data_IF_268023804696
#
_entry.id   IF_268023804696
#
_cell.length_a   1.000
_cell.length_b   1.000
_cell.length_c   1.000
_cell.angle_alpha   90.00
_cell.angle_beta   90.00
_cell.angle_gamma   90.00
#
_symmetry.space_group_name_H-M   'P 1'
#
loop_
_entity.id
_entity.type
_entity.pdbx_description
1 polymer ?
#
# COMPACT_ATOMS: atom_id res chain seq x y z
N UNK A 1 24.08 13.81 -18.47
CA UNK A 1 22.80 13.56 -17.35
C UNK A 1 21.87 12.50 -18.01
N UNK A 2 21.92 11.20 -17.75
CA UNK A 2 20.94 10.65 -18.34
C UNK A 2 19.89 11.00 -17.37
N UNK A 3 18.54 11.03 -18.46
CA UNK A 3 16.93 11.36 -17.72
C UNK A 3 16.82 9.80 -17.82
N UNK A 4 16.24 9.76 -16.30
CA UNK A 4 15.43 8.16 -15.68
C UNK A 4 13.99 8.08 -16.27
N UNK A 5 13.76 9.11 -17.01
CA UNK A 5 12.66 8.63 -18.00
C UNK A 5 12.26 8.04 -19.33
N UNK A 6 14.19 8.13 -19.69
CA UNK A 6 14.33 7.94 -21.05
C UNK A 6 14.22 6.34 -20.93
N UNK A 7 14.47 5.40 -20.08
CA UNK A 7 14.69 4.18 -19.57
C UNK A 7 13.18 3.41 -20.44
N UNK A 8 13.49 2.71 -21.24
CA UNK A 8 11.49 2.12 -21.53
C UNK A 8 10.84 0.79 -20.38
N UNK A 9 10.02 1.01 -20.30
CA UNK A 9 9.60 0.14 -19.25
C UNK A 9 9.01 -0.88 -20.29
N UNK A 10 10.11 -1.76 -20.02
CA UNK A 10 9.92 -3.04 -21.13
C UNK A 10 9.73 -4.10 -20.57
N UNK A 11 9.79 -4.68 -19.08
CA UNK A 11 9.42 -5.87 -18.32
C UNK A 11 8.00 -6.76 -18.28
N UNK A 12 7.21 -5.69 -18.62
CA UNK A 12 5.77 -6.70 -18.94
C UNK A 12 5.86 -7.32 -20.43
N UNK A 13 5.98 -6.34 -21.64
CA UNK A 13 6.85 -7.20 -22.82
C UNK A 13 7.41 -8.18 -23.09
N UNK A 14 8.82 -8.02 -22.33
CA UNK A 14 9.53 -9.34 -22.35
C UNK A 14 8.72 -10.64 -21.64
N UNK A 15 8.23 -10.72 -20.59
CA UNK A 15 7.32 -11.45 -19.99
C UNK A 15 6.22 -12.35 -20.81
N UNK A 16 5.58 -11.39 -21.53
CA UNK A 16 4.31 -11.55 -22.82
C UNK A 16 4.60 -12.40 -23.60
N UNK A 17 6.24 -12.24 -24.59
CA UNK A 17 6.85 -12.74 -25.36
C UNK A 17 7.17 -14.52 -25.03
N UNK A 18 7.32 -14.56 -23.38
CA UNK A 18 7.43 -16.16 -22.88
C UNK A 18 6.16 -16.75 -22.67
N UNK A 19 5.10 -16.20 -22.50
CA UNK A 19 3.71 -16.69 -21.72
C UNK A 19 3.34 -17.69 -22.30
N UNK A 20 3.83 -17.63 -23.31
CA UNK A 20 3.42 -19.85 -23.84
C UNK A 20 3.97 -20.44 -22.94
N UNK A 21 5.25 -20.21 -23.02
CA UNK A 21 6.46 -21.21 -22.64
C UNK A 21 6.24 -21.05 -20.55
N UNK A 22 6.20 -19.68 -20.15
CA UNK A 22 5.67 -19.83 -18.84
C UNK A 22 4.56 -20.62 -18.32
N UNK A 23 3.65 -20.63 -19.23
CA UNK A 23 2.21 -21.22 -18.86
C UNK A 23 2.75 -22.49 -18.77
N UNK A 24 3.24 -23.56 -19.83
CA UNK A 24 3.60 -25.02 -19.97
C UNK A 24 4.27 -25.46 -18.53
N UNK A 25 5.57 -24.23 -17.99
CA UNK A 25 6.33 -24.77 -17.36
C UNK A 25 5.73 -24.44 -15.94
N UNK A 26 4.92 -23.52 -15.76
CA UNK A 26 3.83 -23.70 -14.51
C UNK A 26 2.31 -25.02 -14.50
N UNK A 27 2.44 -25.37 -15.42
CA UNK A 27 1.43 -26.80 -15.34
C UNK A 27 2.06 -27.70 -15.31
N UNK A 28 3.91 -27.72 -15.47
CA UNK A 28 4.63 -28.81 -14.70
C UNK A 28 5.01 -28.48 -13.58
N UNK A 29 4.19 -27.81 -13.02
CA UNK A 29 4.83 -27.65 -11.75
C UNK A 29 5.47 -26.82 -11.27
N UNK A 30 6.50 -26.28 -12.06
CA UNK A 30 8.26 -25.59 -11.41
C UNK A 30 7.67 -24.62 -10.89
N UNK A 31 8.79 -24.25 -9.96
CA UNK A 31 8.46 -23.15 -9.25
C UNK A 31 9.15 -21.61 -9.93
N UNK A 32 8.43 -20.40 -9.53
CA UNK A 32 8.76 -19.31 -10.35
C UNK A 32 10.18 -19.38 -10.46
N UNK A 33 11.59 -19.56 -9.66
CA UNK A 33 13.00 -19.18 -9.59
C UNK A 33 13.18 -20.05 -10.51
N UNK A 34 13.10 -21.48 -10.79
CA UNK A 34 13.36 -22.12 -11.43
C UNK A 34 13.00 -21.65 -13.15
N UNK A 35 11.86 -21.34 -13.34
CA UNK A 35 11.02 -20.54 -14.74
C UNK A 35 12.10 -19.40 -14.66
N UNK A 36 12.43 -18.56 -13.79
CA UNK A 36 13.46 -17.06 -13.94
C UNK A 36 14.82 -17.84 -14.32
N UNK A 37 14.88 -19.04 -13.96
CA UNK A 37 16.63 -19.46 -14.35
C UNK A 37 16.51 -19.54 -16.02
N UNK A 38 15.72 -20.48 -16.00
CA UNK A 38 14.97 -20.79 -17.21
C UNK A 38 14.91 -19.69 -18.62
N UNK A 39 14.81 -18.97 -18.25
CA UNK A 39 14.38 -17.88 -19.18
C UNK A 39 15.44 -16.61 -19.29
N UNK A 40 16.16 -16.68 -18.08
CA UNK A 40 17.47 -15.54 -18.30
C UNK A 40 18.47 -16.48 -19.17
N UNK A 41 18.59 -17.95 -18.73
CA UNK A 41 19.31 -18.60 -20.10
C UNK A 41 19.12 -18.29 -20.99
N UNK A 42 17.72 -18.10 -21.32
CA UNK A 42 16.78 -17.91 -23.09
C UNK A 42 17.10 -15.86 -23.44
N UNK A 43 17.93 -15.14 -22.54
CA UNK A 43 17.98 -13.85 -22.86
C UNK A 43 16.91 -13.26 -22.51
N UNK A 44 16.29 -13.69 -21.34
CA UNK A 44 15.37 -12.88 -20.41
C UNK A 44 16.07 -11.74 -19.59
N UNK A 45 16.23 -10.24 -19.97
CA UNK A 45 16.64 -9.52 -19.10
C UNK A 45 15.76 -8.78 -18.47
N UNK A 46 15.71 -8.99 -17.17
CA UNK A 46 14.96 -8.40 -16.20
C UNK A 46 15.12 -9.29 -14.47
N UNK A 47 15.06 -8.16 -14.47
CA UNK A 47 15.27 -8.81 -12.22
C UNK A 47 14.24 -10.01 -12.13
N UNK A 48 14.69 -11.03 -11.66
CA UNK A 48 13.44 -12.12 -10.43
C UNK A 48 12.72 -11.27 -10.13
N UNK A 49 13.34 -10.14 -9.21
CA UNK A 49 11.73 -9.67 -8.35
C UNK A 49 10.63 -8.50 -9.55
N UNK A 50 11.30 -8.33 -10.43
CA UNK A 50 10.30 -7.99 -11.54
C UNK A 50 9.88 -9.05 -12.52
N UNK A 51 10.35 -10.37 -12.39
CA UNK A 51 9.70 -11.56 -13.05
C UNK A 51 8.45 -11.60 -12.37
N UNK A 52 9.03 -12.21 -10.68
CA UNK A 52 7.93 -12.48 -10.02
C UNK A 52 6.76 -11.85 -9.51
N UNK A 53 6.97 -10.10 -9.94
CA UNK A 53 5.78 -9.11 -9.74
C UNK A 53 4.90 -9.47 -10.91
N UNK A 54 5.33 -9.67 -11.83
CA UNK A 54 4.65 -9.88 -13.46
C UNK A 54 4.24 -11.07 -13.46
N UNK A 55 4.92 -11.98 -13.37
CA UNK A 55 4.23 -13.20 -12.99
C UNK A 55 2.76 -13.58 -12.33
N UNK A 56 3.00 -13.53 -10.99
CA UNK A 56 1.48 -12.89 -9.99
C UNK A 56 0.62 -12.01 -10.84
N UNK A 57 0.84 -10.53 -11.48
CA UNK A 57 -0.15 -9.93 -11.98
C UNK A 57 -0.49 -10.85 -13.51
N UNK A 58 -0.02 -11.43 -14.22
CA UNK A 58 -0.16 -11.97 -15.77
C UNK A 58 -0.67 -13.19 -15.67
N UNK A 59 -0.92 -14.40 -14.72
CA UNK A 59 -0.95 -15.70 -15.13
C UNK A 59 -1.49 -16.14 -13.55
N UNK A 60 -1.27 -15.09 -12.23
CA UNK A 60 -2.19 -15.73 -10.96
C UNK A 60 -3.08 -14.44 -10.56
N UNK A 61 -4.33 -14.12 -11.34
CA UNK A 61 -4.86 -13.01 -11.40
C UNK A 61 -6.15 -13.28 -9.88
N UNK A 62 -6.65 -15.03 -9.52
CA UNK A 62 -7.43 -14.96 -9.28
C UNK A 62 -6.71 -14.84 -7.34
N UNK A 63 -5.51 -14.79 -6.90
CA UNK A 63 -5.42 -14.52 -5.84
C UNK A 63 -5.11 -13.42 -5.35
N UNK A 64 -5.99 -12.31 -5.84
CA UNK A 64 -6.86 -11.47 -5.19
C UNK A 64 -8.10 -11.30 -4.69
N UNK A 65 -9.17 -12.14 -4.64
CA UNK A 65 -9.90 -11.67 -4.18
C UNK A 65 -9.92 -11.80 -2.34
N UNK A 66 -8.60 -12.12 -2.30
CA UNK A 66 -8.69 -12.51 -0.23
C UNK A 66 -8.14 -11.38 0.49
N UNK A 67 -7.81 -10.11 0.12
CA UNK A 67 -7.72 -9.07 0.78
C UNK A 67 -8.60 -7.69 0.68
N UNK A 68 -8.98 -7.68 -0.07
CA UNK A 68 -10.91 -6.68 0.11
C UNK A 68 -12.29 -6.88 1.04
N UNK A 69 -12.27 -8.30 1.81
CA UNK A 69 -13.51 -8.64 2.32
C UNK A 69 -13.04 -9.38 3.36
N UNK A 70 -11.54 -9.35 3.79
CA UNK A 70 -11.79 -10.13 5.27
C UNK A 70 -11.19 -9.16 6.48
N UNK A 71 -12.19 -8.54 7.14
CA UNK A 71 -11.89 -7.43 8.55
C UNK A 71 -13.31 -7.79 9.06
N UNK A 72 -13.85 -9.10 8.82
CA UNK A 72 -14.90 -9.37 10.31
C UNK A 72 -14.61 -10.75 10.53
N UNK A 73 -14.92 -10.83 12.10
CA UNK A 73 -14.75 -12.27 12.41
C UNK A 73 -13.01 -12.61 13.77
N UNK A 74 -13.14 -12.25 14.74
CA UNK A 74 -13.13 -12.78 15.77
C UNK A 74 -11.66 -13.11 16.00
N UNK A 75 -10.92 -12.82 16.85
CA UNK A 75 -10.54 -13.12 18.21
C UNK A 75 -9.16 -14.87 18.24
N UNK A 76 -8.25 -15.04 17.94
CA UNK A 76 -7.51 -15.69 18.93
C UNK A 76 -6.03 -15.18 19.96
N UNK A 77 -6.40 -15.18 20.55
CA UNK A 77 -5.25 -14.58 21.54
C UNK A 77 -3.57 -15.95 21.42
N UNK A 78 -2.28 -15.29 20.88
CA UNK A 78 -1.30 -15.76 21.98
C UNK A 78 -0.18 -14.76 21.60
N UNK A 79 0.20 -13.99 22.52
CA UNK A 79 1.50 -13.59 22.91
C UNK A 79 3.12 -13.71 22.52
N UNK A 80 3.47 -12.17 22.02
CA UNK A 80 4.65 -11.80 22.19
C UNK A 80 4.96 -10.37 22.42
N UNK A 81 5.40 -10.51 23.87
CA UNK A 81 5.20 -8.85 24.55
C UNK A 81 6.67 -8.47 23.73
N UNK A 82 6.35 -6.75 23.31
CA UNK A 82 7.30 -5.99 23.53
C UNK A 82 6.57 -4.31 22.74
N UNK A 83 5.70 -3.80 23.97
CA UNK A 83 5.72 -2.05 23.68
C UNK A 83 5.58 -1.74 22.67
N UNK A 84 3.89 -1.36 23.11
CA UNK A 84 3.28 0.05 22.46
C UNK A 84 2.45 -0.40 21.12
N UNK A 85 1.53 -1.46 21.19
CA UNK A 85 0.55 -1.50 20.53
C UNK A 85 -0.50 -0.73 21.11
N UNK A 86 -1.12 0.35 21.00
CA UNK A 86 -2.29 0.82 20.54
C UNK A 86 -3.27 0.84 19.68
N UNK A 87 -3.49 -0.72 19.37
CA UNK A 87 -4.65 -0.69 18.59
C UNK A 87 -5.84 -0.13 18.81
N UNK A 88 -5.79 1.61 18.93
CA UNK A 88 -6.92 2.49 18.78
C UNK A 88 -7.43 2.24 17.19
N UNK A 89 -8.31 1.44 17.49
CA UNK A 89 -9.43 1.63 16.46
C UNK A 89 -9.47 3.23 16.30
N UNK A 90 -9.59 3.44 14.67
CA UNK A 90 -9.43 5.15 15.13
C UNK A 90 -11.49 5.49 15.07
N UNK A 91 -11.64 6.43 16.05
CA UNK A 91 -12.52 6.48 16.17
C UNK A 91 -13.38 7.44 15.07
N UNK A 92 -14.73 6.05 15.08
CA UNK A 92 -15.86 5.84 13.93
C UNK A 92 -16.02 7.63 13.69
N UNK A 93 -16.21 8.24 14.67
CA UNK A 93 -16.17 9.71 14.28
C UNK A 93 -15.29 10.43 13.60
N UNK A 94 -14.29 10.05 13.62
CA UNK A 94 -13.23 10.97 12.58
C UNK A 94 -13.02 10.58 11.20
N UNK A 95 -13.93 8.95 10.71
CA UNK A 95 -13.43 8.15 9.14
C UNK A 95 -14.80 8.70 9.18
N UNK A 96 -16.27 9.21 9.10
CA UNK A 96 -17.51 9.88 9.71
C UNK A 96 -17.23 11.43 8.80
N UNK A 97 -16.05 12.29 8.77
CA UNK A 97 -15.65 13.71 8.64
C UNK A 97 -14.76 13.77 7.26
N UNK A 98 -14.54 12.12 6.98
CA UNK A 98 -13.26 12.17 5.86
C UNK A 98 -12.17 12.59 6.58
N UNK A 99 -11.06 12.33 7.63
CA UNK A 99 -10.06 12.90 8.14
C UNK A 99 -10.05 10.90 8.57
N UNK A 100 -9.04 10.39 7.97
CA UNK A 100 -8.38 8.85 7.73
C UNK A 100 -6.64 8.83 8.32
N UNK A 101 -6.09 10.41 8.13
CA UNK A 101 -4.83 10.12 8.90
C UNK A 101 -4.77 9.98 10.45
N UNK A 102 -4.11 8.96 10.70
CA UNK A 102 -4.00 9.11 12.29
C UNK A 102 -3.10 9.96 12.54
N UNK A 103 -1.75 10.63 11.95
CA UNK A 103 -0.94 11.49 12.24
C UNK A 103 -2.12 12.86 12.65
N UNK A 104 -2.44 13.49 11.53
CA UNK A 104 -3.65 14.25 11.90
C UNK A 104 -4.58 14.47 13.07
N UNK A 105 -4.83 12.87 13.17
CA UNK A 105 -5.84 12.74 14.21
C UNK A 105 -5.25 13.45 15.75
N UNK A 106 -3.71 12.75 15.86
CA UNK A 106 -3.29 13.26 17.01
C UNK A 106 -3.23 14.39 17.17
N UNK A 107 -2.27 15.03 15.75
CA UNK A 107 -2.14 16.67 15.94
C UNK A 107 -3.67 17.48 16.35
N UNK A 108 -4.77 17.31 15.36
CA UNK A 108 -6.18 18.05 16.00
C UNK A 108 -6.32 17.78 18.08
N UNK A 109 -6.20 16.31 18.05
CA UNK A 109 -6.28 16.14 19.79
C UNK A 109 -5.57 16.90 20.96
N UNK A 110 -4.29 16.95 20.40
CA UNK A 110 -3.28 17.43 20.71
C UNK A 110 -3.37 19.03 20.56
N UNK A 111 -3.68 19.66 19.85
CA UNK A 111 -4.32 20.53 19.87
C UNK A 111 -5.98 21.23 20.33
N UNK A 112 -6.62 20.17 21.23
CA UNK A 112 -8.35 20.28 21.84
C UNK A 112 -9.19 20.26 20.87
N UNK A 113 -8.96 19.64 19.28
CA UNK A 113 -9.85 19.73 18.20
C UNK A 113 -10.47 18.48 18.45
N UNK A 114 -12.16 18.42 19.05
CA UNK A 114 -12.82 17.19 18.67
C UNK A 114 -13.65 17.09 17.40
N UNK A 115 -13.77 15.74 16.79
CA UNK A 115 -14.62 15.25 15.46
C UNK A 115 -15.68 16.31 15.27
N UNK A 116 -16.49 16.66 16.25
CA UNK A 116 -17.44 18.00 16.00
C UNK A 116 -17.14 18.91 15.82
N UNK A 117 -16.17 19.49 16.27
CA UNK A 117 -15.73 21.12 15.80
C UNK A 117 -15.20 21.20 14.38
N UNK A 118 -14.09 19.83 14.11
CA UNK A 118 -13.58 19.77 12.80
C UNK A 118 -14.74 19.30 11.56
N UNK A 119 -15.90 18.96 12.35
CA UNK A 119 -17.07 18.32 11.08
C UNK A 119 -17.55 20.18 10.84
N UNK A 120 -17.98 20.74 11.76
CA UNK A 120 -18.67 22.30 11.77
C UNK A 120 -17.64 22.83 10.44
N UNK A 121 -15.91 22.81 10.03
CA UNK A 121 -15.24 23.64 9.16
C UNK A 121 -15.57 23.25 7.97
N UNK A 122 -16.17 21.63 7.79
CA UNK A 122 -16.77 21.17 6.27
C UNK A 122 -15.39 21.09 5.23
N UNK A 123 -14.34 21.44 5.77
CA UNK A 123 -13.32 21.26 4.47
C UNK A 123 -12.87 19.92 4.41
N UNK A 124 -12.59 19.64 3.28
CA UNK A 124 -11.53 18.62 2.66
C UNK A 124 -10.24 17.90 3.85
N UNK A 125 -10.15 17.20 4.33
CA UNK A 125 -8.77 16.91 4.66
C UNK A 125 -7.30 17.85 4.59
N UNK A 126 -7.13 17.69 3.07
CA UNK A 126 -5.66 18.51 3.20
C UNK A 126 -6.22 20.17 3.44
N UNK A 127 -7.32 21.15 3.71
CA UNK A 127 -7.48 22.09 3.86
C UNK A 127 -7.43 22.02 5.26
N UNK A 128 -8.10 21.11 6.75
CA UNK A 128 -8.20 21.29 7.34
C UNK A 128 -6.31 20.72 8.18
N UNK A 129 -5.86 20.29 7.34
CA UNK A 129 -4.13 20.24 7.53
C UNK A 129 -3.56 21.46 7.48
N UNK A 130 -3.85 22.28 6.22
CA UNK A 130 -3.18 23.87 6.38
C UNK A 130 -3.73 24.38 7.11
N UNK A 131 -5.16 24.25 7.61
CA UNK A 131 -6.05 25.16 9.01
C UNK A 131 -4.79 25.27 10.09
N UNK A 132 -4.62 24.00 10.36
CA UNK A 132 -4.13 23.95 11.86
C UNK A 132 -2.38 24.05 11.57
N UNK A 133 -1.97 24.11 10.82
CA UNK A 133 -0.36 24.54 10.40
C UNK A 133 -0.44 26.12 10.77
N UNK A 134 -1.81 26.38 10.19
CA UNK A 134 -1.60 28.56 10.19
C UNK A 134 -2.05 28.65 12.06
N UNK A 135 -2.83 27.38 12.42
CA UNK A 135 -2.85 28.37 13.68
C UNK A 135 -2.01 28.09 14.28
N UNK A 136 -1.45 26.97 14.48
CA UNK A 136 -0.08 26.32 14.98
C UNK A 136 1.00 27.30 15.41
N UNK A 137 1.28 27.93 14.03
CA UNK A 137 2.21 29.07 13.59
C UNK A 137 1.66 30.16 14.18
N UNK A 138 0.61 30.56 14.46
CA UNK A 138 -0.06 31.87 15.29
C UNK A 138 0.25 31.58 16.65
N UNK A 139 0.32 30.21 17.24
CA UNK A 139 0.78 30.39 18.58
C UNK A 139 1.59 30.20 19.00
N UNK A 140 2.32 30.05 18.37
CA UNK A 140 4.22 30.17 18.33
C UNK A 140 4.87 31.49 18.24
N UNK A 141 3.88 32.34 17.37
CA UNK A 141 4.26 33.43 17.32
C UNK A 141 4.43 34.46 18.37
N UNK A 142 3.62 34.38 19.87
CA UNK A 142 3.44 35.05 20.77
C UNK A 142 4.04 34.62 22.05
#
# INVERSE_FOLDING_TARGET
>A
MDDWRSKPRTGRAKITEHSTEIRKLLAEGKTNRQIYNLLTNKGLDISESQFNRHIKKIFRPHDKQSKSQLFNSEVNEKKCDSAINSDISLPYEWNNIGVFSKKLIIDLENNGYTPGIVREWGLPESQIRQRLIIENARQKGK
#
